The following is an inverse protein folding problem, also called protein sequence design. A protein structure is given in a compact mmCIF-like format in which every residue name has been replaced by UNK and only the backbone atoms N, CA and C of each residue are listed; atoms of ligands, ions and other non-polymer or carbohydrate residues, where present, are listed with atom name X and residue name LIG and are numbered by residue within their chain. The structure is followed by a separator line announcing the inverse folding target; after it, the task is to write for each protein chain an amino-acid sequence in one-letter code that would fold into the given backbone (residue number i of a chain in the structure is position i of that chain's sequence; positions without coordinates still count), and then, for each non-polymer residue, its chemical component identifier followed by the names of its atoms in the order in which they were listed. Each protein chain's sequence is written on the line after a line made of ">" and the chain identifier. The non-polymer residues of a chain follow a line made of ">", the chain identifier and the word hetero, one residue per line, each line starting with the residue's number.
data_IF_617527781010
#
_entry.id   IF_617527781010
#
_cell.length_a   1.000
_cell.length_b   1.000
_cell.length_c   1.000
_cell.angle_alpha   90.00
_cell.angle_beta   90.00
_cell.angle_gamma   90.00
#
_symmetry.space_group_name_H-M   'P 1'
#
loop_
_entity.id
_entity.type
_entity.pdbx_description
1 polymer ?
#
# COMPACT_ATOMS: atom_id res chain seq x y z
N UNK A 1 -32.55 1.92 24.52
CA UNK A 1 -32.37 3.33 24.59
C UNK A 1 -30.71 2.15 24.72
N UNK A 2 -29.64 2.43 23.92
CA UNK A 2 -28.61 1.71 23.99
C UNK A 2 -27.55 2.95 24.79
N UNK A 3 -27.38 3.55 26.14
CA UNK A 3 -26.51 4.52 26.40
C UNK A 3 -25.55 4.57 25.41
N UNK A 4 -25.14 5.68 24.58
CA UNK A 4 -24.10 5.85 23.59
C UNK A 4 -22.84 6.12 24.28
N UNK A 5 -21.72 5.00 24.77
CA UNK A 5 -20.66 4.91 24.97
C UNK A 5 -20.01 5.99 24.72
N UNK A 6 -18.96 6.76 24.97
CA UNK A 6 -18.40 7.79 24.18
C UNK A 6 -16.30 7.69 25.20
N UNK A 7 -16.05 7.38 24.30
CA UNK A 7 -14.47 6.81 24.71
C UNK A 7 -13.39 8.42 24.41
N UNK A 8 -12.26 8.38 24.86
CA UNK A 8 -11.37 9.73 25.30
C UNK A 8 -10.23 9.10 24.16
N UNK A 9 -9.57 9.93 23.24
CA UNK A 9 -8.77 9.31 22.43
C UNK A 9 -7.54 8.41 22.50
N UNK A 10 -7.17 8.72 24.46
CA UNK A 10 -6.14 7.69 25.66
C UNK A 10 -7.37 6.63 25.39
N UNK A 11 -8.41 6.08 25.84
CA UNK A 11 -8.97 4.93 25.80
C UNK A 11 -8.70 4.72 24.76
N UNK A 12 -8.80 4.71 23.31
CA UNK A 12 -9.41 4.58 22.08
C UNK A 12 -8.05 3.60 21.67
N UNK A 13 -6.89 4.24 22.08
CA UNK A 13 -5.27 4.12 22.10
C UNK A 13 -5.05 2.65 23.33
N UNK A 14 -5.61 2.51 24.16
CA UNK A 14 -5.33 1.74 25.12
C UNK A 14 -6.52 0.25 24.83
N UNK A 15 -7.60 0.13 24.19
CA UNK A 15 -8.51 -0.75 24.08
C UNK A 15 -8.55 -1.32 22.57
N UNK A 16 -7.48 -0.77 21.35
CA UNK A 16 -7.45 -1.12 20.15
C UNK A 16 -5.65 -1.65 20.24
N UNK A 17 -4.87 -0.63 20.85
CA UNK A 17 -3.32 -0.78 20.75
C UNK A 17 -2.90 -0.01 19.52
N UNK A 18 -3.78 0.95 19.12
CA UNK A 18 -2.95 1.85 18.34
C UNK A 18 -2.74 3.39 18.27
N UNK A 19 -1.74 3.28 17.59
CA UNK A 19 -1.22 5.34 18.58
C UNK A 19 -1.75 6.24 18.01
N UNK A 20 -1.67 7.08 18.79
CA UNK A 20 -2.69 8.30 18.47
C UNK A 20 -2.59 9.01 17.26
N UNK A 21 -1.01 8.86 16.58
CA UNK A 21 -1.07 9.33 15.22
C UNK A 21 -1.79 8.37 14.15
N UNK A 22 -1.92 7.53 14.24
CA UNK A 22 -2.81 6.64 13.30
C UNK A 22 -4.00 6.60 13.25
N UNK A 23 -4.48 6.44 14.88
CA UNK A 23 -6.22 7.26 15.33
C UNK A 23 -6.55 8.56 14.00
N UNK A 24 -5.65 9.00 14.31
CA UNK A 24 -6.18 10.42 13.67
C UNK A 24 -6.15 11.15 12.59
N UNK A 25 -4.73 9.96 11.52
CA UNK A 25 -5.17 9.38 10.25
C UNK A 25 -5.93 8.96 9.74
N UNK A 26 -6.76 7.52 10.33
CA UNK A 26 -7.90 7.30 10.23
C UNK A 26 -9.55 8.08 9.82
N UNK A 27 -9.37 9.09 10.96
CA UNK A 27 -9.83 9.84 11.16
C UNK A 27 -9.99 10.84 9.59
N UNK A 28 -8.71 11.36 9.12
CA UNK A 28 -8.27 12.35 8.69
C UNK A 28 -9.15 11.29 7.30
N UNK A 29 -8.44 10.83 6.90
CA UNK A 29 -8.64 9.75 5.40
C UNK A 29 -9.84 9.35 5.32
N UNK A 30 -10.91 9.43 6.39
CA UNK A 30 -12.34 8.74 6.34
C UNK A 30 -12.44 7.50 6.10
N UNK A 31 -12.08 6.95 7.46
CA UNK A 31 -12.28 5.10 7.73
C UNK A 31 -13.09 5.37 8.79
N UNK A 32 -12.80 6.64 9.75
CA UNK A 32 -13.12 6.72 11.39
C UNK A 32 -14.37 8.14 10.92
N UNK A 33 -15.97 8.09 11.69
CA UNK A 33 -16.73 9.17 11.73
C UNK A 33 -15.75 10.32 12.05
N UNK A 34 -16.00 11.50 11.56
CA UNK A 34 -15.65 13.38 11.95
C UNK A 34 -16.24 13.10 13.13
N UNK A 35 -15.87 13.29 14.56
CA UNK A 35 -16.20 14.34 15.15
C UNK A 35 -15.67 15.69 15.42
N UNK A 36 -17.41 16.11 15.80
CA UNK A 36 -17.67 17.56 15.51
C UNK A 36 -15.82 18.50 16.35
N UNK A 37 -16.32 18.68 17.38
CA UNK A 37 -15.05 19.87 18.30
C UNK A 37 -13.98 18.81 18.47
N UNK A 38 -12.49 19.41 17.81
CA UNK A 38 -11.44 18.89 18.04
C UNK A 38 -10.54 19.98 19.14
N UNK A 39 -10.12 19.06 20.38
CA UNK A 39 -10.07 19.93 21.64
C UNK A 39 -8.65 18.31 22.74
N UNK A 40 -9.04 18.97 23.78
CA UNK A 40 -8.30 17.57 24.91
C UNK A 40 -9.35 17.06 25.17
N UNK A 41 -10.60 17.19 25.38
CA UNK A 41 -11.48 16.34 25.95
C UNK A 41 -13.02 15.94 24.63
N UNK A 42 -11.95 15.95 23.49
CA UNK A 42 -13.00 15.20 22.29
C UNK A 42 -13.23 14.01 22.72
N UNK A 43 -14.84 13.66 22.86
CA UNK A 43 -15.45 12.55 22.84
C UNK A 43 -15.72 11.70 21.36
N UNK A 44 -14.93 10.64 21.76
CA UNK A 44 -15.54 10.08 20.54
C UNK A 44 -16.56 8.74 20.66
N UNK A 45 -17.80 8.45 19.44
CA UNK A 45 -18.49 7.69 19.71
C UNK A 45 -17.95 6.08 19.86
N UNK A 46 -19.17 4.83 20.22
CA UNK A 46 -18.43 3.73 20.11
C UNK A 46 -18.22 2.78 19.22
N UNK A 47 -18.97 3.78 17.71
CA UNK A 47 -19.03 3.37 16.69
C UNK A 47 -17.52 3.65 16.04
N UNK A 48 -16.43 4.49 16.48
CA UNK A 48 -15.21 4.69 16.74
C UNK A 48 -14.54 3.43 17.18
N UNK A 49 -14.95 2.88 18.25
CA UNK A 49 -14.13 1.70 18.39
C UNK A 49 -14.35 0.78 17.93
N UNK A 50 -15.73 0.26 17.63
CA UNK A 50 -16.09 -0.89 16.90
C UNK A 50 -15.26 -0.82 15.17
N UNK A 51 -14.93 0.44 14.36
CA UNK A 51 -14.56 0.13 13.77
C UNK A 51 -12.87 0.21 13.99
N UNK A 52 -12.49 0.76 14.87
CA UNK A 52 -10.82 0.54 15.04
C UNK A 52 -10.51 -1.61 15.07
N UNK A 53 -11.11 -1.66 16.01
CA UNK A 53 -11.19 -3.05 16.32
C UNK A 53 -11.45 -3.96 15.07
N UNK A 54 -12.14 -3.57 14.17
CA UNK A 54 -12.44 -4.51 13.30
C UNK A 54 -11.37 -4.08 12.21
N UNK A 55 -10.14 -2.84 12.30
CA UNK A 55 -9.38 -2.90 11.40
C UNK A 55 -8.23 -3.41 11.74
N UNK A 56 -8.23 -3.63 13.15
CA UNK A 56 -7.28 -4.64 14.38
C UNK A 56 -6.94 -5.95 13.90
N UNK A 57 -8.32 -6.40 13.44
CA UNK A 57 -8.40 -7.70 13.27
C UNK A 57 -8.77 -8.13 11.55
N UNK A 58 -8.72 -7.80 10.51
CA UNK A 58 -8.18 -7.23 9.43
C UNK A 58 -6.60 -7.59 9.35
N UNK A 59 -6.11 -6.34 9.63
CA UNK A 59 -4.92 -6.24 9.81
C UNK A 59 -4.01 -8.16 10.38
N UNK A 60 -4.73 -8.19 11.66
CA UNK A 60 -4.23 -9.53 12.24
C UNK A 60 -4.25 -10.62 11.29
N UNK A 61 -5.65 -10.74 10.31
CA UNK A 61 -6.16 -11.59 9.63
C UNK A 61 -4.78 -11.61 8.59
N UNK A 62 -4.48 -10.90 7.94
CA UNK A 62 -3.30 -10.65 6.90
C UNK A 62 -2.00 -11.11 7.61
N UNK A 63 -1.60 -10.74 8.65
CA UNK A 63 -0.16 -11.09 8.99
C UNK A 63 -0.15 -12.02 8.99
N UNK A 64 -1.67 -13.15 9.87
CA UNK A 64 -1.22 -14.70 9.87
C UNK A 64 -1.44 -15.07 8.15
N UNK A 65 -1.89 -14.77 7.34
CA UNK A 65 -1.93 -15.08 5.49
C UNK A 65 -3.01 -16.19 5.35
N UNK A 66 -4.15 -15.34 6.49
CA UNK A 66 -5.36 -15.66 6.47
C UNK A 66 -6.55 -15.06 5.48
N UNK A 67 -5.91 -13.61 4.91
CA UNK A 67 -6.47 -12.50 4.17
C UNK A 67 -5.55 -12.37 3.24
N UNK A 68 -5.84 -12.05 1.58
CA UNK A 68 -5.26 -11.51 0.62
C UNK A 68 -5.00 -9.62 1.43
N UNK A 69 -3.95 -8.85 0.87
CA UNK A 69 -3.67 -7.60 0.89
C UNK A 69 -4.60 -6.71 1.01
N UNK A 70 -5.54 -6.61 2.07
CA UNK A 70 -6.68 -5.31 1.69
C UNK A 70 -5.88 -4.20 1.95
N UNK A 71 -6.82 -3.74 0.88
CA UNK A 71 -5.63 -1.97 0.62
C UNK A 71 -6.90 -0.94 1.92
N UNK A 72 -6.20 0.38 2.25
CA UNK A 72 -6.96 1.17 2.57
C UNK A 72 -8.71 1.15 2.50
N UNK A 73 -8.46 1.73 0.84
CA UNK A 73 -9.68 1.79 -0.19
C UNK A 73 -10.48 0.61 0.26
N UNK A 74 -10.17 -0.25 0.15
CA UNK A 74 -11.13 -1.45 0.68
C UNK A 74 -11.88 -1.75 1.89
N UNK A 75 -10.95 -1.75 2.87
CA UNK A 75 -10.85 -1.65 3.97
C UNK A 75 -12.02 0.01 4.29
N UNK A 76 -11.98 0.78 4.09
CA UNK A 76 -13.19 1.73 3.88
C UNK A 76 -14.39 1.77 2.95
N UNK A 77 -14.27 1.04 2.01
CA UNK A 77 -15.75 0.77 1.11
C UNK A 77 -16.20 -0.06 1.95
N UNK A 78 -15.79 -1.40 2.91
CA UNK A 78 -16.31 -2.15 3.64
C UNK A 78 -17.14 -1.71 4.83
N UNK A 79 -16.34 -0.42 5.50
CA UNK A 79 -17.02 0.22 6.98
C UNK A 79 -17.79 1.14 6.42
N UNK A 80 -18.33 1.54 5.10
CA UNK A 80 -19.18 2.67 4.56
C UNK A 80 -20.67 1.28 4.15
N UNK A 81 -20.52 0.15 3.61
CA UNK A 81 -21.44 -0.96 3.35
C UNK A 81 -21.95 -1.52 4.91
N UNK A 82 -21.37 -1.86 5.93
CA UNK A 82 -21.62 -2.13 6.99
C UNK A 82 -21.93 -1.13 8.06
N UNK A 83 -23.21 -1.29 8.60
CA UNK A 83 -23.62 0.18 9.73
C UNK A 83 -22.94 -0.74 11.22
N UNK A 84 -23.24 0.02 12.07
CA UNK A 84 -22.71 -0.30 13.47
C UNK A 84 -22.91 -1.34 13.78
N UNK A 85 -24.15 -1.70 13.90
CA UNK A 85 -24.47 -2.99 14.17
C UNK A 85 -23.99 -4.03 13.72
N UNK A 86 -23.70 -4.33 12.24
CA UNK A 86 -23.03 -5.24 11.42
C UNK A 86 -21.45 -5.51 11.34
N UNK A 87 -20.81 -3.88 11.66
CA UNK A 87 -19.43 -4.39 11.92
C UNK A 87 -19.18 -5.04 14.01
N UNK A 88 -20.72 -5.26 14.74
CA UNK A 88 -19.76 -5.71 15.91
C UNK A 88 -20.19 -7.16 15.80
N UNK A 89 -21.64 -7.89 15.28
CA UNK A 89 -21.29 -9.00 14.82
C UNK A 89 -21.07 -9.62 14.06
N UNK A 90 -19.68 -8.61 13.30
CA UNK A 90 -18.62 -9.63 12.42
C UNK A 90 -17.84 -9.58 13.53
N UNK A 91 -17.65 -8.99 14.32
CA UNK A 91 -16.37 -8.86 15.20
C UNK A 91 -16.56 -9.87 16.61
N UNK A 92 -18.13 -9.85 17.07
CA UNK A 92 -18.67 -11.27 18.02
C UNK A 92 -18.38 -12.56 17.49
N UNK A 93 -18.48 -12.59 16.26
CA UNK A 93 -18.24 -14.04 15.34
C UNK A 93 -16.41 -14.29 15.00
N UNK A 94 -15.78 -13.18 15.72
CA UNK A 94 -14.46 -13.31 15.55
C UNK A 94 -13.68 -13.41 13.71
N UNK A 95 -14.50 -12.42 13.36
CA UNK A 95 -13.73 -11.92 12.21
C UNK A 95 -13.81 -13.31 11.42
N UNK A 96 -15.07 -13.88 10.76
CA UNK A 96 -14.42 -15.11 9.97
C UNK A 96 -13.96 -14.60 8.42
N UNK A 97 -13.36 -15.02 8.09
CA UNK A 97 -12.33 -14.47 6.92
C UNK A 97 -12.76 -15.00 5.77
N UNK A 98 -13.73 -16.04 5.29
CA UNK A 98 -14.68 -16.01 4.31
C UNK A 98 -15.40 -14.70 3.86
N UNK A 99 -16.14 -14.32 5.12
CA UNK A 99 -17.02 -13.18 5.35
C UNK A 99 -15.98 -11.76 5.03
N UNK A 100 -15.44 -12.03 5.25
CA UNK A 100 -13.94 -10.46 5.47
C UNK A 100 -14.03 -10.32 4.03
N UNK A 101 -13.59 -11.71 3.03
CA UNK A 101 -13.10 -11.94 1.51
C UNK A 101 -14.49 -11.50 0.70
N UNK A 102 -15.69 -11.87 1.19
CA UNK A 102 -16.99 -11.24 0.55
C UNK A 102 -16.99 -9.95 0.93
N UNK A 103 -16.82 -9.26 1.64
CA UNK A 103 -17.03 -7.77 1.64
C UNK A 103 -16.08 -7.14 1.18
N UNK A 104 -14.69 -7.42 0.86
CA UNK A 104 -13.46 -7.19 -0.03
C UNK A 104 -13.48 -7.43 -1.76
N UNK A 105 -14.33 -8.83 -1.51
CA UNK A 105 -14.69 -9.07 -3.62
C UNK A 105 -15.19 -7.80 -3.72
N UNK A 106 -14.52 -7.40 -4.51
CA UNK A 106 -15.52 -6.16 -5.24
C UNK A 106 -16.66 -6.86 -5.66
N UNK A 107 -17.90 -6.63 -5.68
CA UNK A 107 -18.74 -6.70 -6.60
C UNK A 107 -18.57 -6.27 -8.19
N UNK A 108 -17.98 -6.98 -9.27
CA UNK A 108 -18.12 -6.78 -9.86
C UNK A 108 -19.68 -6.56 -10.71
N UNK A 109 -19.79 -5.41 -11.17
CA UNK A 109 -21.14 -5.01 -11.13
C UNK A 109 -21.23 -5.84 -12.32
N UNK A 110 -22.92 -6.74 -12.09
CA UNK A 110 -22.93 -7.76 -13.50
C UNK A 110 -23.07 -7.17 -14.22
N UNK A 111 -21.71 -8.00 -15.42
CA UNK A 111 -21.48 -6.93 -16.27
C UNK A 111 -23.12 -6.52 -16.91
N UNK A 112 -22.92 -5.36 -17.10
CA UNK A 112 -24.34 -4.69 -17.81
C UNK A 112 -24.95 -5.72 -18.58
N UNK A 113 -25.99 -6.37 -18.32
CA UNK A 113 -26.23 -7.59 -19.94
C UNK A 113 -26.28 -6.85 -21.16
N UNK A 114 -26.16 -7.49 -22.21
CA UNK A 114 -26.27 -6.45 -23.32
C UNK A 114 -26.79 -6.00 -23.47
N UNK A 115 -27.29 -4.67 -23.51
CA UNK A 115 -28.45 -4.34 -23.83
C UNK A 115 -29.03 -4.66 -25.21
N UNK A 116 -30.00 -5.60 -25.92
CA UNK A 116 -30.04 -6.46 -26.38
C UNK A 116 -30.56 -4.77 -27.49
N UNK A 117 -29.80 -4.66 -28.46
CA UNK A 117 -30.42 -3.75 -29.27
C UNK A 117 -32.24 -3.71 -29.62
N UNK A 118 -32.48 -2.86 -28.88
CA UNK A 118 -34.28 -2.46 -29.26
C UNK A 118 -34.14 -1.99 -30.58
N UNK A 119 -34.00 -2.61 -31.91
CA UNK A 119 -34.39 -1.81 -32.96
C UNK A 119 -36.00 -1.43 -33.30
N UNK A 120 -35.58 -0.05 -32.27
CA UNK A 120 -36.88 1.07 -33.17
C UNK A 120 -36.39 1.90 -34.13
N UNK A 121 -36.82 1.30 -35.42
CA UNK A 121 -36.64 1.81 -36.49
C UNK A 121 -38.10 2.81 -36.62
N UNK A 122 -37.74 4.41 -35.98
CA UNK A 122 -39.05 4.46 -36.32
C UNK A 122 -38.51 6.46 -37.00
N UNK A 123 -38.43 6.39 -38.31
CA UNK A 123 -38.63 7.73 -39.17
C UNK A 123 -39.97 7.94 -38.75
N UNK A 124 -39.54 9.63 -38.27
CA UNK A 124 -40.34 10.78 -38.45
C UNK A 124 -40.11 12.01 -37.47
N UNK A 125 -40.71 13.29 -38.79
CA UNK A 125 -39.71 14.21 -38.39
C UNK A 125 -40.65 15.31 -37.36
N UNK A 126 -39.98 16.60 -37.26
CA UNK A 126 -39.94 17.39 -36.69
C UNK A 126 -41.50 18.11 -36.44
N UNK A 127 -41.55 18.64 -35.16
CA UNK A 127 -42.02 20.26 -35.58
C UNK A 127 -41.68 21.61 -34.46
N UNK A 128 -41.71 22.59 -35.43
CA UNK A 128 -41.21 23.68 -35.11
C UNK A 128 -42.25 24.27 -34.11
N UNK A 129 -41.77 25.20 -33.34
CA UNK A 129 -42.94 25.55 -32.13
C UNK A 129 -42.51 27.25 -31.49
N UNK A 130 -42.55 27.99 -31.24
CA UNK A 130 -41.60 29.14 -30.57
C UNK A 130 -42.96 29.80 -29.74
N UNK A 131 -42.14 30.06 -28.40
CA UNK A 131 -42.41 31.18 -27.24
C UNK A 131 -44.15 31.30 -26.65
N UNK A 132 -44.36 32.00 -25.72
CA UNK A 132 -43.83 32.95 -24.81
C UNK A 132 -43.30 33.04 -23.43
N UNK A 133 -43.19 34.74 -23.55
CA UNK A 133 -42.65 35.43 -21.88
C UNK A 133 -43.82 34.97 -20.96
N UNK A 134 -43.50 35.72 -19.58
CA UNK A 134 -44.17 36.66 -18.90
C UNK A 134 -44.01 36.47 -17.64
N UNK A 135 -43.32 37.80 -16.67
CA UNK A 135 -43.50 38.30 -15.27
C UNK A 135 -42.76 38.47 -14.56
N UNK A 136 -42.47 40.17 -14.49
CA UNK A 136 -41.67 40.96 -13.30
C UNK A 136 -41.87 40.63 -11.88
N UNK A 137 -41.25 40.51 -10.92
CA UNK A 137 -41.54 41.75 -9.39
C UNK A 137 -42.14 41.59 -8.69
N UNK A 138 -42.30 42.23 -7.86
CA UNK A 138 -40.98 42.86 -6.82
C UNK A 138 -40.51 43.07 -6.01
N UNK A 139 -39.53 43.26 -5.28
CA UNK A 139 -39.01 43.66 -3.91
C UNK A 139 -39.32 43.35 -2.66
N UNK A 140 -38.64 43.14 -1.58
CA UNK A 140 -39.00 44.06 -0.15
C UNK A 140 -37.38 44.00 0.43
N UNK A 141 -37.18 45.35 1.07
CA UNK A 141 -35.86 46.05 1.51
C UNK A 141 -35.65 46.19 2.72
N UNK A 142 -34.49 45.53 3.49
CA UNK A 142 -34.45 46.24 5.04
C UNK A 142 -32.97 46.37 5.49
N UNK A 143 -32.42 47.33 5.61
CA UNK A 143 -31.31 47.61 5.97
C UNK A 143 -32.01 48.33 7.55
N UNK A 144 -31.38 47.70 8.60
CA UNK A 144 -30.48 48.94 8.99
C UNK A 144 -29.30 48.49 9.64
N UNK A 145 -28.15 49.83 9.55
CA UNK A 145 -26.75 50.33 10.11
C UNK A 145 -26.68 49.77 11.49
N UNK A 146 -25.48 49.35 11.81
CA UNK A 146 -24.51 50.09 12.12
C UNK A 146 -23.72 49.42 13.55
N UNK A 147 -22.37 49.07 14.20
CA UNK A 147 -21.36 50.22 14.11
C UNK A 147 -20.08 49.43 13.97
N UNK A 148 -19.08 49.81 13.19
CA UNK A 148 -18.09 49.90 14.23
C UNK A 148 -17.31 48.84 15.12
N UNK A 149 -16.14 48.40 14.68
CA UNK A 149 -14.62 47.70 15.47
C UNK A 149 -13.61 47.70 14.56
N UNK A 150 -13.04 48.88 14.43
CA UNK A 150 -12.08 48.79 13.66
C UNK A 150 -10.54 48.30 14.47
N UNK A 151 -9.48 47.81 14.21
CA UNK A 151 -8.34 47.12 15.14
C UNK A 151 -7.42 46.32 14.63
N UNK A 152 -6.34 46.98 13.89
CA UNK A 152 -5.22 46.71 13.67
C UNK A 152 -5.30 45.31 12.87
N UNK A 153 -4.80 45.81 11.78
CA UNK A 153 -3.28 45.14 10.90
C UNK A 153 -2.47 43.69 11.21
N UNK A 154 -2.94 42.96 10.09
CA UNK A 154 -1.86 41.85 9.82
C UNK A 154 -0.62 42.31 9.52
N UNK A 155 0.06 42.07 10.53
CA UNK A 155 1.32 41.53 9.93
C UNK A 155 1.79 39.83 10.05
N UNK A 156 1.60 39.22 8.78
CA UNK A 156 2.64 37.46 8.42
C UNK A 156 3.77 37.88 8.33
N UNK A 157 4.29 37.63 9.65
CA UNK A 157 5.76 37.32 9.65
C UNK A 157 6.19 35.73 8.91
N UNK A 158 6.09 36.00 7.86
CA UNK A 158 7.17 34.36 7.21
C UNK A 158 9.22 35.25 7.67
N UNK A 159 9.25 34.59 8.09
CA UNK A 159 10.53 34.37 8.98
C UNK A 159 10.59 32.42 9.28
N UNK A 160 11.12 31.75 8.47
CA UNK A 160 12.07 31.42 7.79
C UNK A 160 12.99 30.59 8.87
N UNK A 161 13.42 29.14 8.63
CA UNK A 161 14.61 28.42 8.85
C UNK A 161 14.95 28.45 10.27
N UNK A 162 14.70 27.31 10.73
CA UNK A 162 15.74 26.51 11.89
C UNK A 162 15.23 25.35 12.65
N UNK A 163 15.47 23.93 12.09
CA UNK A 163 16.37 23.38 11.70
C UNK A 163 17.40 23.62 13.20
N UNK A 164 17.55 22.54 14.25
CA UNK A 164 18.92 21.97 14.86
C UNK A 164 18.22 22.45 16.25
N UNK A 165 17.32 21.51 16.50
CA UNK A 165 17.49 20.79 18.21
C UNK A 165 18.67 19.94 17.91
N UNK A 166 19.79 20.76 18.55
CA UNK A 166 21.06 19.98 19.11
C UNK A 166 20.65 19.36 20.35
N UNK A 167 20.61 18.10 20.24
CA UNK A 167 21.53 17.36 21.61
C UNK A 167 22.56 17.52 22.18
N UNK A 168 23.05 18.29 22.62
CA UNK A 168 24.06 18.77 23.29
C UNK A 168 24.00 17.94 24.73
N UNK A 169 23.95 16.87 24.42
CA UNK A 169 24.81 16.09 26.16
C UNK A 169 26.06 17.02 26.40
N UNK A 170 25.69 16.97 27.68
CA UNK A 170 27.18 17.48 28.32
C UNK A 170 28.57 17.11 28.17
N UNK A 171 28.99 17.31 27.78
CA UNK A 171 30.97 16.89 27.74
C UNK A 171 31.13 17.55 29.23
N UNK A 172 31.67 16.62 30.19
CA UNK A 172 32.55 17.00 31.46
C UNK A 172 33.78 16.99 30.59
N UNK A 173 34.69 18.02 31.02
CA UNK A 173 35.69 18.89 30.65
C UNK A 173 37.05 17.40 31.22
N UNK A 174 37.49 17.40 30.11
CA UNK A 174 38.97 16.73 30.36
C UNK A 174 40.09 17.22 31.21
N UNK A 175 40.64 16.88 32.16
CA UNK A 175 41.62 16.94 32.79
C UNK A 175 42.81 15.60 32.48
N UNK A 176 44.24 15.70 32.57
CA UNK A 176 44.77 15.03 31.97
C UNK A 176 45.02 13.90 33.12
N UNK A 177 45.32 12.79 32.75
CA UNK A 177 46.19 11.69 33.34
C UNK A 177 46.49 10.72 32.68
N UNK A 178 47.92 10.17 32.03
CA UNK A 178 48.61 9.33 31.64
C UNK A 178 47.96 8.04 32.02
N UNK A 179 47.96 7.00 31.01
CA UNK A 179 48.86 5.88 31.25
C UNK A 179 50.02 5.14 30.81
N UNK A 180 50.89 4.90 31.04
CA UNK A 180 51.97 4.29 30.78
C UNK A 180 51.58 2.97 30.57
N UNK A 181 52.34 2.11 29.87
CA UNK A 181 52.34 0.20 29.83
C UNK A 181 51.30 -0.41 28.92
N UNK A 182 51.52 -1.44 28.07
CA UNK A 182 52.77 -2.35 27.58
C UNK A 182 52.71 -2.85 26.55
N UNK A 183 53.53 -3.40 25.57
CA UNK A 183 53.54 -4.45 24.86
C UNK A 183 52.39 -5.50 25.14
N UNK A 184 51.42 -5.84 24.13
CA UNK A 184 51.38 -7.41 23.26
C UNK A 184 50.37 -7.70 22.00
N UNK A 185 50.96 -7.74 21.54
CA UNK A 185 50.08 -8.01 20.03
C UNK A 185 50.00 -9.44 19.33
N UNK A 186 48.81 -10.40 19.70
CA UNK A 186 49.21 -11.73 19.07
C UNK A 186 49.20 -11.82 17.83
N UNK A 187 50.56 -11.62 17.28
CA UNK A 187 50.33 -11.75 15.37
C UNK A 187 49.43 -12.92 14.90
N UNK A 188 48.72 -12.51 13.90
CA UNK A 188 47.84 -13.27 13.01
C UNK A 188 48.42 -13.74 12.00
N UNK A 189 48.56 -14.65 11.77
CA UNK A 189 48.96 -15.80 10.19
C UNK A 189 48.48 -15.38 9.16
N UNK A 190 49.25 -15.12 8.47
CA UNK A 190 49.33 -14.76 6.50
C UNK A 190 48.48 -16.52 6.63
N UNK A 191 47.98 -15.81 5.31
CA UNK A 191 47.33 -17.32 4.70
C UNK A 191 48.04 -16.86 2.73
N UNK A 192 48.82 -18.43 2.25
CA UNK A 192 49.62 -18.17 1.50
C UNK A 192 48.73 -18.59 0.36
N UNK A 193 48.48 -17.94 -0.85
CA UNK A 193 47.58 -18.67 -1.64
C UNK A 193 48.55 -20.42 -2.63
N UNK A 194 47.87 -21.06 -2.47
CA UNK A 194 49.02 -22.59 -3.27
C UNK A 194 48.04 -22.79 -4.32
N UNK A 195 49.15 -23.05 -5.40
CA UNK A 195 48.88 -23.26 -6.68
C UNK A 195 49.15 -24.47 -6.36
N UNK A 196 48.18 -25.91 -7.35
CA UNK A 196 48.18 -27.08 -7.78
C UNK A 196 46.81 -27.60 -8.29
N UNK A 197 45.98 -28.54 -8.57
CA UNK A 197 46.62 -28.24 -10.29
C UNK A 197 45.61 -29.60 -11.05
N UNK A 198 45.29 -29.88 -12.09
CA UNK A 198 44.74 -30.47 -12.85
C UNK A 198 44.90 -32.14 -12.54
N UNK A 199 43.73 -33.02 -12.53
CA UNK A 199 43.86 -34.13 -13.93
C UNK A 199 42.76 -34.06 -14.49
N UNK A 200 42.90 -33.95 -16.07
CA UNK A 200 41.96 -34.64 -16.92
C UNK A 200 41.43 -35.68 -16.90
N UNK A 201 40.04 -36.52 -17.05
CA UNK A 201 39.67 -37.60 -16.67
C UNK A 201 38.56 -37.37 -18.14
N UNK A 202 38.21 -37.84 -19.19
CA UNK A 202 38.49 -39.00 -19.96
C UNK A 202 36.48 -39.31 -20.52
N UNK A 203 35.85 -39.16 -22.14
CA UNK A 203 35.34 -39.52 -22.16
C UNK A 203 33.97 -40.39 -21.51
N UNK A 204 33.20 -40.11 -22.38
CA UNK A 204 31.60 -40.73 -22.23
C UNK A 204 31.01 -39.74 -23.17
N UNK A 205 30.83 -40.55 -24.60
CA UNK A 205 29.83 -40.70 -25.53
C UNK A 205 28.59 -40.93 -25.23
N UNK A 206 27.60 -40.44 -25.86
CA UNK A 206 25.99 -40.93 -25.64
C UNK A 206 25.66 -41.55 -26.55
N UNK A 207 25.84 -42.69 -26.77
CA UNK A 207 24.44 -43.61 -28.02
C UNK A 207 23.55 -42.72 -29.00
N UNK A 208 23.29 -42.56 -30.15
CA UNK A 208 22.40 -42.43 -30.46
C UNK A 208 21.07 -43.72 -31.28
N UNK A 209 20.16 -43.48 -30.27
CA UNK A 209 19.41 -44.55 -30.27
C UNK A 209 18.27 -45.11 -29.59
N UNK A 210 17.57 -44.03 -29.14
CA UNK A 210 16.26 -44.38 -28.58
C UNK A 210 15.30 -43.44 -28.82
N UNK A 211 14.26 -43.45 -29.52
CA UNK A 211 13.19 -42.89 -29.52
C UNK A 211 11.50 -43.51 -29.02
N UNK A 212 11.69 -43.31 -27.95
CA UNK A 212 9.87 -43.54 -27.60
C UNK A 212 9.13 -42.20 -27.60
N UNK A 213 8.03 -42.34 -28.90
CA UNK A 213 6.67 -41.19 -29.55
C UNK A 213 6.39 -41.22 -27.78
N UNK A 214 5.63 -40.18 -27.11
CA UNK A 214 5.07 -40.14 -26.01
C UNK A 214 4.69 -38.80 -26.51
N UNK A 215 3.74 -38.38 -27.24
CA UNK A 215 2.91 -37.29 -26.92
C UNK A 215 1.59 -37.21 -25.81
N UNK A 216 2.16 -37.42 -24.56
CA UNK A 216 1.17 -36.81 -23.52
C UNK A 216 1.79 -35.05 -23.38
N UNK A 217 0.57 -34.54 -23.92
CA UNK A 217 0.84 -32.97 -23.62
C UNK A 217 0.12 -32.94 -21.97
N UNK A 218 1.39 -32.58 -21.02
CA UNK A 218 0.93 -32.26 -19.83
C UNK A 218 0.02 -30.98 -19.54
N UNK A 219 -0.85 -30.90 -19.00
CA UNK A 219 -2.04 -30.01 -18.90
C UNK A 219 -1.23 -28.57 -17.96
N UNK A 220 -0.78 -27.97 -18.96
CA UNK A 220 0.61 -26.84 -18.38
C UNK A 220 0.50 -25.91 -17.95
N UNK A 221 -1.37 -25.40 -17.08
CA UNK A 221 -1.59 -24.45 -17.10
C UNK A 221 -1.66 -23.97 -15.24
N UNK A 222 -1.00 -25.17 -14.45
CA UNK A 222 -1.23 -25.01 -13.21
C UNK A 222 0.33 -24.35 -13.00
N UNK A 223 0.85 -24.86 -13.09
CA UNK A 223 2.13 -24.30 -12.81
C UNK A 223 2.79 -22.40 -12.66
N UNK A 224 2.17 -21.87 -13.62
CA UNK A 224 2.81 -20.69 -13.81
C UNK A 224 2.24 -19.39 -13.21
N UNK A 225 1.42 -19.40 -12.03
CA UNK A 225 1.14 -18.88 -11.01
C UNK A 225 2.43 -19.36 -9.54
N UNK A 226 2.60 -20.51 -9.59
CA UNK A 226 3.69 -21.03 -8.67
C UNK A 226 5.06 -20.12 -8.96
N UNK A 227 5.38 -20.17 -10.09
CA UNK A 227 6.71 -19.76 -10.82
C UNK A 227 6.66 -18.29 -10.60
N UNK A 228 5.89 -17.57 -10.98
CA UNK A 228 5.53 -15.93 -10.31
C UNK A 228 5.74 -15.56 -9.15
N UNK A 229 5.11 -16.35 -7.96
CA UNK A 229 5.54 -15.79 -6.85
C UNK A 229 6.81 -16.63 -6.47
N UNK A 230 7.57 -17.06 -6.83
CA UNK A 230 8.91 -17.71 -6.53
C UNK A 230 9.63 -16.68 -6.98
N UNK A 231 9.72 -16.26 -8.06
CA UNK A 231 10.70 -15.18 -9.19
C UNK A 231 10.47 -13.74 -8.12
N UNK A 232 9.13 -13.28 -7.95
CA UNK A 232 9.21 -12.11 -6.55
C UNK A 232 9.65 -12.61 -5.63
N UNK A 233 9.81 -13.57 -4.72
CA UNK A 233 10.27 -13.97 -3.37
C UNK A 233 11.91 -14.01 -3.68
N UNK A 234 12.74 -14.25 -4.61
CA UNK A 234 13.64 -14.12 -5.34
C UNK A 234 14.41 -12.55 -5.72
N UNK A 235 13.63 -11.95 -6.17
CA UNK A 235 13.74 -10.13 -5.77
C UNK A 235 13.76 -9.61 -4.57
N UNK A 236 12.89 -10.36 -3.90
CA UNK A 236 13.15 -9.40 -2.45
C UNK A 236 13.83 -9.75 -1.61
N UNK A 237 14.14 -11.48 -1.69
CA UNK A 237 15.19 -11.89 -0.39
C UNK A 237 16.61 -11.09 -1.44
N UNK A 238 17.16 -11.10 -2.74
CA UNK A 238 18.60 -10.74 -2.83
C UNK A 238 19.14 -9.69 -2.67
N UNK A 239 18.23 -8.45 -3.06
CA UNK A 239 18.71 -7.06 -2.00
C UNK A 239 19.03 -6.94 -0.87
N UNK A 240 18.10 -7.61 -0.29
CA UNK A 240 18.51 -7.50 1.76
C UNK A 240 19.96 -8.69 1.99
N UNK A 241 20.44 -9.51 1.01
CA UNK A 241 21.38 -10.24 1.09
C UNK A 241 22.68 -9.79 0.43
N UNK A 242 22.81 -8.78 -0.46
CA UNK A 242 23.91 -8.23 -1.33
C UNK A 242 24.92 -7.12 -0.26
N UNK A 243 25.80 -7.79 0.05
CA UNK A 243 26.60 -7.14 1.14
C UNK A 243 26.85 -5.72 0.00
N UNK A 244 26.85 -5.68 -0.81
CA UNK A 244 27.65 -4.65 -1.72
C UNK A 244 26.11 -3.57 -1.58
N UNK A 245 25.64 -3.02 -0.58
CA UNK A 245 25.24 -1.64 -0.51
C UNK A 245 25.81 -0.38 -1.20
N UNK A 246 25.70 0.37 -2.02
CA UNK A 246 25.83 1.41 -2.47
C UNK A 246 26.33 1.89 -1.36
N UNK A 247 27.16 2.94 -1.11
CA UNK A 247 27.81 3.63 0.18
C UNK A 247 26.66 4.67 0.24
N UNK A 248 26.56 5.20 2.03
CA UNK A 248 25.40 6.07 1.79
C UNK A 248 25.79 7.36 1.29
N UNK A 249 24.71 8.03 0.03
CA UNK A 249 24.91 8.98 -0.50
C UNK A 249 24.75 8.90 -2.37
N UNK A 250 25.41 7.42 -2.59
CA UNK A 250 25.47 6.99 -3.63
C UNK A 250 23.96 6.92 -4.98
N UNK A 251 24.25 7.59 -5.78
CA UNK A 251 22.72 8.08 -6.73
C UNK A 251 22.05 6.59 -6.87
N UNK A 252 20.52 6.47 -6.45
CA UNK A 252 19.71 5.64 -6.49
C UNK A 252 19.91 4.80 -8.32
N UNK A 253 20.27 3.32 -8.48
CA UNK A 253 20.07 3.45 -9.87
C UNK A 253 18.61 2.66 -9.89
N UNK A 254 17.90 3.27 -10.76
CA UNK A 254 16.80 2.24 -11.11
C UNK A 254 16.50 1.72 -12.31
N UNK A 255 16.31 0.13 -12.37
CA UNK A 255 16.34 -0.33 -13.57
C UNK A 255 15.09 -0.61 -14.26
N UNK A 256 14.34 -0.12 -15.16
CA UNK A 256 13.42 0.20 -15.57
C UNK A 256 13.16 -1.15 -16.52
N UNK A 257 11.92 -1.60 -16.88
CA UNK A 257 12.10 -2.70 -18.19
C UNK A 257 10.13 -2.53 -18.27
N UNK A 258 10.52 -2.30 -19.78
CA UNK A 258 9.11 -2.24 -20.53
C UNK A 258 8.21 -3.68 -20.14
N UNK A 259 7.12 -4.00 -19.37
CA UNK A 259 6.03 -4.51 -19.66
C UNK A 259 4.87 -4.45 -21.05
N UNK A 260 4.62 -3.57 -20.97
CA UNK A 260 3.54 -2.90 -21.96
C UNK A 260 3.93 -1.58 -22.76
N UNK A 261 3.36 -0.85 -23.45
CA UNK A 261 3.07 0.66 -24.02
C UNK A 261 3.17 1.61 -22.90
N UNK A 262 2.34 0.87 -21.72
CA UNK A 262 2.13 1.87 -20.65
C UNK A 262 1.93 0.87 -19.23
N UNK A 263 3.09 0.00 -18.57
CA UNK A 263 2.90 -0.65 -17.84
C UNK A 263 4.83 -1.30 -17.77
N UNK A 264 5.32 -0.39 -17.01
CA UNK A 264 7.02 -0.45 -16.42
C UNK A 264 7.28 -1.35 -15.18
N UNK A 265 7.79 -2.16 -15.07
CA UNK A 265 8.60 -3.28 -13.97
C UNK A 265 9.78 -1.72 -13.24
N UNK A 266 9.81 -0.93 -12.41
CA UNK A 266 10.92 -0.47 -12.48
C UNK A 266 11.70 -1.10 -11.06
N UNK A 267 12.80 -1.97 -10.76
CA UNK A 267 13.55 -2.37 -9.76
C UNK A 267 14.53 -1.80 -9.19
N UNK A 268 14.75 -1.34 -7.88
CA UNK A 268 15.51 -0.46 -7.41
C UNK A 268 16.79 -1.27 -6.90
N UNK A 269 18.12 -0.92 -7.31
CA UNK A 269 19.68 -1.29 -7.18
C UNK A 269 19.69 -2.51 -7.50
N UNK A 270 19.06 -2.99 -8.53
CA UNK A 270 18.92 -4.54 -9.72
C UNK A 270 20.55 -4.82 -9.70
N UNK A 271 21.56 -5.45 -9.25
CA UNK A 271 22.79 -5.87 -10.11
C UNK A 271 22.39 -6.77 -11.62
N UNK A 272 23.23 -6.26 -12.01
CA UNK A 272 23.31 -6.29 -13.53
C UNK A 272 23.43 -7.61 -13.62
N UNK A 273 24.19 -8.54 -13.03
CA UNK A 273 24.03 -10.42 -12.83
C UNK A 273 22.49 -10.79 -12.57
N UNK A 274 21.48 -9.79 -11.66
CA UNK A 274 20.20 -10.44 -11.90
C UNK A 274 19.15 -9.77 -12.83
N UNK A 275 19.48 -8.85 -13.84
CA UNK A 275 19.13 -8.45 -15.19
C UNK A 275 18.13 -9.33 -15.29
N UNK A 276 18.35 -10.92 -15.67
CA UNK A 276 17.94 -11.99 -16.55
C UNK A 276 16.92 -12.11 -15.57
N UNK A 277 16.64 -12.62 -14.23
CA UNK A 277 15.78 -12.49 -13.43
C UNK A 277 14.76 -11.93 -13.32
N UNK A 278 14.68 -10.59 -13.57
CA UNK A 278 13.67 -9.26 -13.76
C UNK A 278 13.21 -9.26 -15.12
N UNK A 279 14.15 -9.70 -16.18
CA UNK A 279 13.54 -9.89 -17.36
C UNK A 279 12.51 -10.95 -17.67
N UNK A 280 12.66 -12.08 -16.83
CA UNK A 280 11.82 -13.13 -16.53
C UNK A 280 10.73 -13.08 -16.01
N UNK A 281 10.45 -12.26 -15.11
CA UNK A 281 9.39 -11.19 -14.36
C UNK A 281 8.54 -10.70 -15.17
N UNK A 282 9.20 -9.66 -15.77
CA UNK A 282 8.49 -8.95 -17.00
C UNK A 282 8.10 -9.82 -18.22
N UNK A 283 8.33 -10.72 -18.39
CA UNK A 283 7.90 -11.74 -19.34
C UNK A 283 6.47 -12.19 -18.90
N UNK A 284 6.52 -12.91 -17.23
CA UNK A 284 5.57 -13.30 -17.16
C UNK A 284 4.35 -12.66 -16.52
N UNK A 285 4.41 -11.13 -16.14
CA UNK A 285 3.46 -10.71 -15.92
C UNK A 285 2.67 -9.85 -17.48
N UNK A 286 3.87 -9.72 -18.67
CA UNK A 286 3.35 -9.64 -19.95
C UNK A 286 2.32 -10.97 -20.59
N UNK A 287 2.66 -12.18 -20.56
CA UNK A 287 1.35 -13.03 -20.16
C UNK A 287 0.64 -13.06 -19.63
N UNK A 288 0.25 -12.78 -18.04
CA UNK A 288 -0.81 -12.72 -17.50
C UNK A 288 -1.57 -11.59 -17.62
N UNK A 289 -0.63 -10.40 -18.11
CA UNK A 289 -1.60 -9.15 -18.88
C UNK A 289 -2.62 -9.34 -20.44
N UNK A 290 -1.66 -10.23 -21.32
CA UNK A 290 -2.04 -10.39 -22.13
C UNK A 290 -3.51 -11.96 -21.99
N UNK A 291 -3.32 -12.52 -21.37
CA UNK A 291 -4.37 -13.71 -20.88
C UNK A 291 -5.54 -13.46 -20.08
N UNK A 292 -5.36 -12.10 -19.51
CA UNK A 292 -6.53 -11.12 -19.28
C UNK A 292 -7.43 -11.24 -20.34
N UNK A 293 -8.96 -11.42 -20.22
CA UNK A 293 -9.43 -10.57 -21.38
C UNK A 293 -10.36 -9.43 -21.23
N UNK A 294 -9.65 -8.82 -22.30
CA UNK A 294 -9.92 -7.44 -22.48
C UNK A 294 -11.22 -7.27 -22.33
N UNK A 295 -12.19 -6.68 -21.00
CA UNK A 295 -13.30 -6.97 -20.42
C UNK A 295 -14.02 -5.15 -21.93
N UNK A 296 -14.18 -5.35 -23.01
CA UNK A 296 -14.44 -4.54 -23.75
C UNK A 296 -15.86 -4.22 -23.70
#
# INVERSE_FOLDING_TARGET
>A
MSTQRSYALSELVEHTGFDRRTIVYYIQSGLLPKVGRRGPHTRYPDECLSRLLFIKGVRELQAGGQLLTATLAEIRRALSALDTQGIRDILDRGLPSAEIERLFAVPTAPDPAPAEPSGNAHTGPAPTGPSPLRTEAPASRSEPASPSSGGDKRSYGLADASIRQRFAAERPSAASAEPVHEDTHPRLPVLQPGSAGMPASAGSTPDPGNMPGGTESPDASGDEHTDLGHLLRQLELRPTLNPRRSPPGAPEQWTEIPITSRVWLSVRGLPEEDAGLAEALARLLKRALRSRPSTT
#
